data_IF_932028862350
#
_entry.id   IF_932028862350
#
_cell.length_a   1.000
_cell.length_b   1.000
_cell.length_c   1.000
_cell.angle_alpha   90.00
_cell.angle_beta   90.00
_cell.angle_gamma   90.00
#
_symmetry.space_group_name_H-M   'P 1'
#
loop_
_entity.id
_entity.type
_entity.pdbx_description
1 polymer ?
#
# COMPACT_ATOMS: atom_id res chain seq x y z
N UNK A 1 -58.40 1.43 13.29
CA UNK A 1 -57.61 2.06 14.61
C UNK A 1 -56.34 1.68 14.95
N UNK A 2 -55.66 0.73 13.89
CA UNK A 2 -54.24 -0.31 14.07
C UNK A 2 -53.41 0.58 12.53
N UNK A 3 -53.70 1.32 12.03
CA UNK A 3 -53.07 1.31 10.81
C UNK A 3 -52.29 2.92 11.21
N UNK A 4 -52.48 3.55 12.00
CA UNK A 4 -52.11 4.52 12.25
C UNK A 4 -50.68 4.83 13.32
N UNK A 5 -50.58 3.67 14.05
CA UNK A 5 -49.46 3.79 14.81
C UNK A 5 -48.39 2.74 14.60
N UNK A 6 -48.62 1.96 13.32
CA UNK A 6 -47.30 1.83 12.19
C UNK A 6 -46.50 2.58 11.61
N UNK A 7 -46.89 3.88 11.05
CA UNK A 7 -46.04 4.68 10.35
C UNK A 7 -45.58 5.76 11.60
N UNK A 8 -45.38 5.98 12.96
CA UNK A 8 -45.11 6.98 13.57
C UNK A 8 -44.01 6.28 14.07
N UNK A 9 -43.70 4.70 14.51
CA UNK A 9 -42.63 3.81 14.32
C UNK A 9 -41.73 3.88 13.66
N UNK A 10 -41.84 4.41 12.58
CA UNK A 10 -40.65 4.31 11.18
C UNK A 10 -39.97 5.63 11.07
N UNK A 11 -40.38 6.61 11.40
CA UNK A 11 -40.27 8.00 11.71
C UNK A 11 -39.11 8.23 12.75
N UNK A 12 -39.31 7.33 13.81
CA UNK A 12 -38.49 7.35 15.09
C UNK A 12 -37.05 6.51 15.04
N UNK A 13 -37.31 5.58 14.47
CA UNK A 13 -35.55 5.14 14.17
C UNK A 13 -35.07 5.44 13.11
N UNK A 14 -34.93 5.93 12.18
CA UNK A 14 -34.55 6.63 11.13
C UNK A 14 -33.57 8.16 11.50
N UNK A 15 -34.24 8.90 12.93
CA UNK A 15 -33.79 9.65 14.13
C UNK A 15 -32.69 9.15 14.58
N UNK A 16 -32.97 8.11 15.25
CA UNK A 16 -31.88 7.39 16.02
C UNK A 16 -30.70 6.91 15.31
N UNK A 17 -30.68 6.16 13.95
CA UNK A 17 -29.71 6.49 13.17
C UNK A 17 -29.37 7.17 12.30
N UNK A 18 -29.70 8.12 12.10
CA UNK A 18 -29.10 9.67 12.07
C UNK A 18 -28.29 10.06 13.12
N UNK A 19 -28.60 10.28 14.12
CA UNK A 19 -27.91 10.65 15.29
C UNK A 19 -26.64 9.88 15.79
N UNK A 20 -26.69 8.70 15.81
CA UNK A 20 -25.16 7.45 16.02
C UNK A 20 -24.31 7.53 14.90
N UNK A 21 -24.62 8.58 13.89
CA UNK A 21 -23.02 9.42 13.12
C UNK A 21 -22.20 10.73 14.01
N UNK A 22 -22.86 10.90 14.55
CA UNK A 22 -22.87 12.44 15.30
C UNK A 22 -21.49 12.32 17.14
N UNK A 23 -21.96 11.24 17.47
CA UNK A 23 -21.24 10.73 18.68
C UNK A 23 -19.96 9.61 18.95
N UNK A 24 -18.91 10.48 17.34
CA UNK A 24 -17.68 9.46 17.54
C UNK A 24 -17.08 10.27 18.94
N UNK A 25 -16.97 9.95 20.24
CA UNK A 25 -16.71 10.52 21.06
C UNK A 25 -15.37 9.51 21.60
N UNK A 26 -14.04 10.48 21.54
CA UNK A 26 -12.63 9.66 21.58
C UNK A 26 -11.86 10.12 20.81
N UNK A 27 -11.38 11.06 20.56
CA UNK A 27 -10.17 11.72 19.72
C UNK A 27 -9.03 11.68 20.65
N UNK A 28 -8.18 10.89 20.25
CA UNK A 28 -6.71 11.24 21.15
C UNK A 28 -6.42 12.13 20.16
N UNK A 29 -6.03 13.27 21.02
CA UNK A 29 -5.09 14.51 20.47
C UNK A 29 -3.67 13.74 19.58
N UNK A 30 -4.18 14.09 17.95
CA UNK A 30 -3.49 13.46 16.74
C UNK A 30 -4.33 14.18 15.49
N UNK A 31 -3.76 14.68 14.76
CA UNK A 31 -4.56 15.51 13.64
C UNK A 31 -5.50 14.54 13.12
N UNK A 32 -6.69 15.27 12.34
CA UNK A 32 -7.21 14.42 11.07
C UNK A 32 -6.75 13.89 10.26
N UNK A 33 -7.17 12.67 9.85
CA UNK A 33 -6.58 11.72 9.19
C UNK A 33 -6.71 11.76 7.38
N UNK A 34 -5.95 12.43 6.95
CA UNK A 34 -6.29 12.87 5.13
C UNK A 34 -6.70 11.98 4.40
N UNK A 35 -7.87 12.16 3.45
CA UNK A 35 -8.33 11.18 2.58
C UNK A 35 -7.05 11.26 1.61
N UNK A 36 -6.91 9.80 1.17
CA UNK A 36 -5.84 9.68 0.10
C UNK A 36 -5.39 8.44 -0.70
N UNK A 37 -4.65 8.41 -1.58
CA UNK A 37 -4.71 7.54 -2.67
C UNK A 37 -3.07 6.85 -2.01
N UNK A 38 -3.58 4.75 -2.35
CA UNK A 38 -2.31 4.11 -2.02
C UNK A 38 -1.44 3.93 -3.23
N UNK A 39 -0.14 4.01 -2.87
CA UNK A 39 0.93 3.89 -4.10
C UNK A 39 2.34 2.52 -3.39
N UNK A 40 2.34 1.97 -4.35
CA UNK A 40 3.79 1.05 -4.20
C UNK A 40 4.48 1.46 -4.38
N UNK A 41 6.20 1.41 -4.23
CA UNK A 41 7.23 1.38 -5.00
C UNK A 41 8.23 0.28 -4.87
N UNK A 42 8.84 -0.34 -6.20
CA UNK A 42 9.76 -1.61 -5.85
C UNK A 42 11.39 -0.75 -6.09
N UNK A 43 11.78 -0.54 -4.99
CA UNK A 43 12.99 -0.19 -4.23
C UNK A 43 13.69 -1.53 -4.20
N UNK A 44 13.68 -2.86 -4.47
CA UNK A 44 14.21 -4.04 -4.78
C UNK A 44 15.54 -3.91 -5.52
N UNK A 45 16.89 -4.37 -5.80
CA UNK A 45 17.88 -4.87 -6.46
C UNK A 45 17.22 -5.14 -7.68
N UNK A 46 17.30 -4.57 -8.73
CA UNK A 46 17.17 -4.96 -10.43
C UNK A 46 17.58 -6.09 -11.11
N UNK A 47 17.73 -6.73 -11.74
CA UNK A 47 18.29 -7.60 -12.33
C UNK A 47 20.05 -7.48 -12.65
N UNK A 48 20.14 -8.64 -12.51
CA UNK A 48 21.91 -8.66 -12.73
C UNK A 48 22.03 -8.59 -14.06
N UNK A 49 22.81 -7.75 -14.87
CA UNK A 49 23.02 -8.32 -16.21
C UNK A 49 23.67 -9.13 -16.68
N UNK A 50 24.78 -9.47 -15.96
CA UNK A 50 25.82 -10.68 -16.44
C UNK A 50 24.72 -12.12 -16.10
N UNK A 51 23.79 -12.40 -15.84
CA UNK A 51 22.93 -13.68 -15.29
C UNK A 51 22.00 -13.47 -15.96
N UNK A 52 21.15 -12.86 -17.69
CA UNK A 52 20.37 -12.84 -18.02
C UNK A 52 18.91 -12.05 -17.92
N UNK A 53 18.97 -11.56 -16.30
CA UNK A 53 17.65 -11.58 -15.79
C UNK A 53 17.17 -12.87 -14.82
N UNK A 54 17.94 -13.63 -14.68
CA UNK A 54 17.10 -14.77 -13.94
C UNK A 54 17.02 -15.50 -12.53
N UNK A 55 17.46 -14.24 -11.93
CA UNK A 55 16.95 -14.58 -10.48
C UNK A 55 17.28 -13.36 -9.64
N UNK A 56 16.08 -12.41 -9.74
CA UNK A 56 15.58 -11.29 -8.90
C UNK A 56 13.99 -11.36 -8.81
N UNK A 57 13.66 -11.17 -7.71
CA UNK A 57 12.85 -11.04 -6.92
C UNK A 57 11.89 -10.15 -7.69
N UNK A 58 10.92 -10.55 -8.31
CA UNK A 58 9.85 -10.03 -9.26
C UNK A 58 8.77 -9.82 -8.17
N UNK A 59 8.47 -8.26 -7.54
CA UNK A 59 7.36 -8.01 -6.84
C UNK A 59 6.03 -8.04 -7.23
N UNK A 60 4.80 -8.79 -6.68
CA UNK A 60 3.39 -8.35 -7.09
C UNK A 60 3.16 -8.11 -5.73
N UNK A 61 1.80 -7.01 -5.59
CA UNK A 61 0.97 -6.89 -4.90
C UNK A 61 -0.65 -7.21 -5.06
N UNK A 62 -1.13 -7.28 -3.96
CA UNK A 62 -2.92 -7.88 -3.92
C UNK A 62 -3.40 -6.82 -3.27
N UNK A 63 -4.30 -6.13 -4.14
CA UNK A 63 -5.20 -5.08 -3.38
C UNK A 63 -6.53 -5.10 -4.24
N UNK A 64 -7.59 -5.26 -3.78
CA UNK A 64 -8.96 -5.22 -3.86
C UNK A 64 -9.31 -6.70 -4.65
N UNK A 65 -8.59 -7.43 -4.52
CA UNK A 65 -8.21 -8.94 -5.59
C UNK A 65 -7.65 -9.06 -6.79
N UNK A 66 -7.14 -7.64 -7.30
CA UNK A 66 -6.46 -6.98 -8.19
C UNK A 66 -4.83 -7.27 -7.92
N UNK A 67 -4.35 -8.17 -8.87
CA UNK A 67 -2.88 -8.86 -8.50
C UNK A 67 -2.28 -7.87 -9.44
N UNK A 68 -0.99 -6.68 -9.08
CA UNK A 68 -0.32 -6.13 -9.67
C UNK A 68 1.42 -6.38 -9.26
N UNK A 69 1.65 -6.44 -10.77
CA UNK A 69 2.95 -6.74 -10.99
C UNK A 69 4.18 -5.23 -10.70
N UNK A 70 4.64 -5.21 -9.97
CA UNK A 70 5.05 -3.48 -9.39
C UNK A 70 6.62 -4.11 -10.14
N UNK A 71 7.07 -3.21 -11.26
CA UNK A 71 7.99 -2.74 -11.74
C UNK A 71 8.94 -2.23 -11.17
N UNK A 72 10.50 -2.60 -11.02
CA UNK A 72 11.81 -1.99 -10.43
C UNK A 72 11.80 -0.64 -10.57
N UNK A 73 11.66 0.19 -9.59
CA UNK A 73 12.41 1.51 -9.97
C UNK A 73 13.79 1.18 -9.44
N UNK A 74 14.43 0.47 -8.99
CA UNK A 74 16.01 0.76 -8.90
C UNK A 74 16.64 -0.66 -9.66
N UNK A 75 17.63 0.11 -10.53
CA UNK A 75 18.86 -0.91 -11.36
C UNK A 75 19.56 -1.91 -10.36
N UNK A 76 20.39 -2.72 -11.10
CA UNK A 76 21.05 -3.49 -10.39
C UNK A 76 22.00 -2.68 -9.25
N UNK A 77 22.81 -1.80 -9.73
CA UNK A 77 23.86 -1.07 -9.25
C UNK A 77 23.31 -0.39 -8.45
N UNK A 78 21.55 0.09 -7.77
CA UNK A 78 21.23 0.79 -6.97
C UNK A 78 20.95 2.51 -7.87
N UNK A 79 20.92 2.56 -9.03
CA UNK A 79 20.68 3.54 -9.56
C UNK A 79 18.79 3.67 -9.62
N UNK A 80 18.55 5.06 -9.72
CA UNK A 80 17.08 4.73 -10.15
C UNK A 80 16.68 4.56 -11.66
N UNK A 81 15.48 3.74 -11.97
CA UNK A 81 15.08 3.57 -13.43
C UNK A 81 14.15 4.43 -13.60
N UNK A 82 13.79 5.36 -12.87
CA UNK A 82 12.66 6.58 -13.22
C UNK A 82 11.28 6.18 -13.95
N UNK A 83 10.59 4.64 -12.83
CA UNK A 83 9.76 4.57 -12.79
C UNK A 83 9.02 4.73 -11.97
N UNK A 84 9.38 4.67 -10.72
CA UNK A 84 8.39 5.62 -9.67
C UNK A 84 7.24 4.53 -8.99
N UNK A 85 6.70 5.06 -8.31
CA UNK A 85 5.50 4.71 -7.56
C UNK A 85 4.34 3.94 -8.70
N UNK A 86 3.92 3.04 -8.69
CA UNK A 86 2.69 2.59 -8.72
C UNK A 86 0.95 3.19 -8.00
N UNK A 87 0.12 3.52 -8.77
CA UNK A 87 -1.44 4.32 -8.02
C UNK A 87 -2.09 2.33 -7.64
N UNK A 88 -2.47 2.15 -6.67
CA UNK A 88 -3.41 1.00 -6.42
C UNK A 88 -4.69 1.56 -6.37
N UNK A 89 -5.29 2.45 -5.68
CA UNK A 89 -6.46 2.84 -6.12
C UNK A 89 -7.08 3.64 -7.22
N UNK A 90 -6.53 3.52 -8.48
CA UNK A 90 -6.80 4.10 -9.56
C UNK A 90 -8.02 3.65 -10.37
N UNK A 91 -8.60 2.87 -9.53
CA UNK A 91 -10.04 2.19 -9.92
C UNK A 91 -10.88 2.66 -8.64
N UNK A 92 -10.85 2.60 -7.81
CA UNK A 92 -11.40 3.09 -6.69
C UNK A 92 -11.50 3.94 -6.14
N UNK A 93 -10.55 5.11 -6.62
CA UNK A 93 -10.57 6.67 -5.97
C UNK A 93 -9.73 6.91 -5.00
N UNK A 94 -10.00 8.03 -4.48
CA UNK A 94 -9.36 8.10 -2.84
C UNK A 94 -10.25 7.78 -1.69
N UNK A 95 -8.98 7.05 -0.98
CA UNK A 95 -9.63 6.09 0.21
C UNK A 95 -10.30 7.06 1.84
N UNK A 96 -11.08 7.15 1.90
CA UNK A 96 -11.36 7.94 3.21
C UNK A 96 -9.62 8.12 4.18
N UNK A 97 -9.89 8.85 5.02
CA UNK A 97 -8.81 9.03 6.02
C UNK A 97 -9.06 7.82 7.04
N UNK A 98 -7.71 7.49 7.13
CA UNK A 98 -7.60 6.34 8.52
C UNK A 98 -8.62 4.82 7.92
N UNK A 99 -8.74 4.71 7.26
CA UNK A 99 -8.57 3.78 6.00
C UNK A 99 -7.73 2.46 6.62
N UNK A 100 -8.04 0.84 6.83
CA UNK A 100 -6.68 0.26 7.04
C UNK A 100 -7.00 -0.57 5.59
N UNK A 101 -6.19 -0.24 4.69
CA UNK A 101 -5.95 -1.47 3.54
C UNK A 101 -4.38 -2.43 4.15
N UNK A 102 -5.78 -3.88 4.36
CA UNK A 102 -4.71 -5.01 4.03
C UNK A 102 -4.08 -5.39 2.62
N UNK A 103 -2.68 -5.46 2.63
CA UNK A 103 -1.92 -5.87 1.42
C UNK A 103 -1.39 -7.12 1.75
N UNK A 104 -2.12 -8.17 0.69
CA UNK A 104 -1.00 -9.38 0.38
C UNK A 104 -0.05 -9.20 -0.60
N UNK A 105 1.14 -9.33 -0.58
CA UNK A 105 2.34 -9.00 -1.53
C UNK A 105 3.67 -10.62 -1.49
N UNK A 106 4.09 -10.85 -2.49
CA UNK A 106 5.12 -11.80 -2.38
C UNK A 106 5.73 -11.60 -3.34
N UNK A 107 7.25 -12.36 -3.53
CA UNK A 107 8.03 -12.19 -4.05
C UNK A 107 8.60 -13.43 -5.16
N UNK A 108 8.80 -13.72 -5.91
CA UNK A 108 9.05 -14.28 -7.47
C UNK A 108 10.17 -14.17 -7.68
N UNK A 109 11.40 -15.87 -7.27
CA UNK A 109 12.71 -15.81 -7.77
C UNK A 109 12.94 -15.42 -9.88
N UNK A 110 11.70 -16.13 -10.29
CA UNK A 110 10.96 -16.11 -11.85
C UNK A 110 9.82 -15.97 -11.97
N UNK A 111 9.36 -15.54 -12.88
CA UNK A 111 8.16 -15.41 -13.43
C UNK A 111 7.32 -16.72 -13.31
N UNK A 112 6.00 -16.47 -12.51
CA UNK A 112 5.47 -17.86 -12.41
C UNK A 112 6.17 -18.94 -11.47
N UNK A 113 7.26 -19.01 -10.83
CA UNK A 113 7.38 -19.58 -9.79
C UNK A 113 6.68 -19.15 -7.98
N UNK A 114 7.11 -20.15 -7.51
CA UNK A 114 6.02 -19.94 -6.14
C UNK A 114 6.06 -18.69 -5.02
N UNK A 115 5.41 -18.08 -5.03
CA UNK A 115 5.61 -16.73 -4.25
C UNK A 115 5.66 -16.96 -2.83
N UNK A 116 6.85 -15.80 -1.80
CA UNK A 116 6.55 -16.38 -0.59
C UNK A 116 5.70 -15.41 -0.66
N UNK A 117 4.26 -15.45 0.08
CA UNK A 117 3.11 -14.61 0.15
C UNK A 117 3.51 -14.46 1.36
N UNK A 118 2.81 -12.58 1.95
CA UNK A 118 3.11 -11.85 3.37
C UNK A 118 2.41 -11.14 3.07
N UNK A 119 1.35 -10.41 4.65
CA UNK A 119 0.58 -9.69 4.47
C UNK A 119 1.56 -8.04 5.23
N UNK A 120 1.02 -7.34 4.58
CA UNK A 120 0.98 -5.58 5.44
C UNK A 120 -0.34 -4.81 5.37
N UNK A 121 -0.53 -4.46 6.27
CA UNK A 121 -1.70 -3.34 6.91
C UNK A 121 -1.06 -2.46 6.46
N UNK A 122 -1.55 -0.99 5.99
CA UNK A 122 -1.66 0.25 5.73
C UNK A 122 -2.68 0.67 6.39
N UNK A 123 -2.39 2.46 7.00
CA UNK A 123 -2.99 3.08 7.70
C UNK A 123 -3.28 4.32 6.11
N UNK A 124 -4.00 4.92 5.80
CA UNK A 124 -4.38 5.91 4.86
C UNK A 124 -4.51 7.06 5.80
N UNK A 125 -3.40 8.04 5.16
CA UNK A 125 -3.04 9.28 6.14
C UNK A 125 -2.87 10.09 4.67
N UNK A 126 -3.52 10.78 3.94
CA UNK A 126 -3.19 11.25 2.94
C UNK A 126 -2.87 10.57 2.29
N UNK A 127 -2.02 10.75 0.84
CA UNK A 127 -1.33 9.67 -0.25
C UNK A 127 -0.30 9.38 0.58
N UNK A 128 -0.21 7.85 0.61
CA UNK A 128 0.69 7.05 1.21
C UNK A 128 1.16 5.91 0.20
N UNK A 129 2.66 5.93 0.28
CA UNK A 129 3.55 5.30 -0.67
C UNK A 129 4.23 4.13 0.37
N UNK A 130 3.66 2.68 -0.07
CA UNK A 130 4.63 1.49 0.63
C UNK A 130 5.80 1.20 -0.59
N UNK A 131 6.81 0.97 0.47
CA UNK A 131 8.24 0.98 -0.63
C UNK A 131 8.43 -0.53 0.25
N UNK A 132 8.68 -1.09 -0.91
CA UNK A 132 9.74 -2.35 -1.29
C UNK A 132 10.75 -2.40 -1.43
N UNK A 133 12.05 -2.74 0.27
CA UNK A 133 13.19 -2.18 -0.37
C UNK A 133 13.99 -3.43 -0.07
N UNK A 134 15.44 -3.74 -0.33
CA UNK A 134 16.55 -4.80 0.08
C UNK A 134 17.56 -4.28 1.15
N UNK A 135 17.18 -4.85 2.50
CA UNK A 135 17.95 -4.88 3.60
C UNK A 135 18.85 -4.39 3.45
N UNK A 136 20.03 -5.66 2.55
CA UNK A 136 21.53 -5.66 1.76
C UNK A 136 21.22 -6.04 0.30
N UNK A 137 21.88 -4.74 0.15
CA UNK A 137 21.69 -4.81 -1.38
C UNK A 137 22.22 -5.77 -2.15
N UNK A 138 23.51 -6.32 -1.38
CA UNK A 138 23.96 -8.20 -2.20
C UNK A 138 23.54 -9.16 -1.86
N UNK A 139 22.43 -9.14 -0.59
CA UNK A 139 22.10 -10.90 -0.61
C UNK A 139 20.94 -11.52 -1.26
N UNK A 140 20.87 -10.95 -2.36
CA UNK A 140 20.35 -11.61 -3.14
C UNK A 140 18.93 -12.19 -2.91
N UNK A 141 18.69 -12.79 -1.86
CA UNK A 141 17.80 -13.25 -1.03
C UNK A 141 16.76 -12.55 -0.76
N UNK A 142 15.04 -13.40 -0.71
CA UNK A 142 13.66 -12.99 -0.94
C UNK A 142 13.73 -12.58 1.33
N UNK A 143 14.52 -13.25 1.82
CA UNK A 143 14.85 -13.27 3.32
C UNK A 143 15.19 -11.70 3.81
N UNK A 144 15.86 -11.19 2.84
CA UNK A 144 16.57 -9.39 3.07
C UNK A 144 15.18 -8.57 2.66
N UNK A 145 14.40 -9.07 1.93
CA UNK A 145 13.42 -7.69 1.83
C UNK A 145 12.64 -7.37 2.73
N UNK A 146 12.61 -5.63 3.30
CA UNK A 146 11.81 -5.02 4.22
C UNK A 146 10.97 -4.11 3.45
N UNK A 147 10.18 -3.55 4.05
CA UNK A 147 8.34 -2.89 3.51
C UNK A 147 8.44 -1.71 4.62
N UNK A 148 8.62 -0.11 3.85
CA UNK A 148 8.24 0.85 5.05
C UNK A 148 7.34 1.69 4.31
N UNK A 149 6.55 2.61 5.30
CA UNK A 149 5.12 3.20 4.91
C UNK A 149 5.62 4.57 4.84
N UNK A 150 5.38 5.32 3.60
CA UNK A 150 5.79 7.19 3.41
C UNK A 150 4.78 7.68 3.36
N UNK A 151 4.40 8.87 4.14
CA UNK A 151 3.60 9.74 3.55
C UNK A 151 4.04 10.48 2.43
N UNK A 152 2.69 10.62 1.55
CA UNK A 152 2.96 11.36 -0.05
C UNK A 152 3.00 10.43 -0.71
N UNK A 153 3.03 10.71 -2.05
CA UNK A 153 3.63 10.03 -3.20
C UNK A 153 4.71 9.99 -3.15
N UNK A 154 5.43 8.74 -3.10
CA UNK A 154 7.10 9.05 -3.21
C UNK A 154 7.53 8.82 -4.42
N UNK A 155 8.11 10.05 -4.94
CA UNK A 155 8.70 10.38 -6.15
C UNK A 155 10.06 10.65 -6.12
N UNK A 156 10.90 9.25 -6.57
CA UNK A 156 12.03 9.56 -6.79
C UNK A 156 12.63 10.66 -7.39
N UNK A 157 13.80 11.29 -7.36
CA UNK A 157 14.70 11.22 -6.39
C UNK A 157 15.24 12.09 -4.82
N UNK A 158 14.15 11.46 -3.62
CA UNK A 158 14.20 12.32 -2.54
C UNK A 158 15.22 11.33 -1.94
N UNK A 159 16.49 11.57 -1.74
CA UNK A 159 17.63 11.58 -0.75
C UNK A 159 17.91 10.07 -0.99
N UNK A 160 18.63 9.73 -1.47
CA UNK A 160 19.66 8.48 -1.05
C UNK A 160 20.51 8.52 -0.08
N UNK A 161 20.02 7.86 1.08
CA UNK A 161 21.24 8.02 1.73
C UNK A 161 22.37 7.40 1.04
N UNK A 162 23.52 8.16 1.28
CA UNK A 162 24.91 7.65 1.07
C UNK A 162 25.15 5.96 1.03
N UNK A 163 25.45 5.57 0.36
CA UNK A 163 25.94 4.63 0.18
C UNK A 163 27.21 4.18 1.10
N UNK A 164 26.88 3.50 2.19
CA UNK A 164 27.65 2.85 3.13
C UNK A 164 28.81 1.95 2.63
N UNK A 165 29.70 2.12 2.11
CA UNK A 165 31.15 0.98 1.79
C UNK A 165 31.11 0.41 2.93
#
# INVERSE_FOLDING_TARGET
>A
MIKNIIRVSIWIIVAFFTVQLLTGCGSPTGGELEDGRLFVINNLRGPDPSWGGGFHPYLWVMFEEVKTEVPWNMDYDGNPTGVGPIELTRGSGQLPGGTRVRLKYGFMLSPGSVATERELNVTIDGNTTVEFYMKDWWSGGVSDVGARIHKGRWDYPAQIPPKEH
#
